data_IF_890081735227
#
_entry.id   IF_890081735227
#
_cell.length_a   1.000
_cell.length_b   1.000
_cell.length_c   1.000
_cell.angle_alpha   90.00
_cell.angle_beta   90.00
_cell.angle_gamma   90.00
#
_symmetry.space_group_name_H-M   'P 1'
#
loop_
_entity.id
_entity.type
_entity.pdbx_description
1 polymer ?
#
# COMPACT_ATOMS: atom_id res chain seq x y z
N UNK A 1 -19.04 8.10 63.68
CA UNK A 1 -18.26 7.73 62.88
C UNK A 1 -17.13 6.51 62.89
N UNK A 2 -17.24 5.30 62.34
CA UNK A 2 -15.78 4.14 62.94
C UNK A 2 -14.88 4.90 61.90
N UNK A 3 -13.37 5.06 62.53
CA UNK A 3 -12.05 4.56 61.80
C UNK A 3 -11.47 3.98 61.10
N UNK A 4 -11.44 3.54 60.28
CA UNK A 4 -10.83 2.81 59.16
C UNK A 4 -9.40 3.01 58.98
N UNK A 5 -8.27 1.80 59.29
CA UNK A 5 -6.84 1.81 59.42
C UNK A 5 -6.76 1.37 57.87
N UNK A 6 -6.08 1.53 56.78
CA UNK A 6 -5.34 1.58 56.00
C UNK A 6 -4.14 0.75 55.62
N UNK A 7 -3.48 0.38 56.45
CA UNK A 7 -2.19 -0.27 56.26
C UNK A 7 -2.21 -1.03 55.46
N UNK A 8 -3.14 -2.53 55.36
CA UNK A 8 -2.90 -3.80 55.28
C UNK A 8 -2.86 -3.61 53.24
N UNK A 9 -3.98 -2.90 53.18
CA UNK A 9 -4.22 -2.23 51.37
C UNK A 9 -2.71 -1.61 50.71
N UNK A 10 -2.46 -0.48 51.92
CA UNK A 10 -1.46 0.33 51.08
C UNK A 10 0.09 -0.79 51.15
N UNK A 11 0.66 -1.89 52.04
CA UNK A 11 1.46 -2.67 52.45
C UNK A 11 0.97 -3.50 50.77
N UNK A 12 0.02 -4.00 50.95
CA UNK A 12 -0.13 -5.14 49.38
C UNK A 12 -0.21 -4.31 47.96
N UNK A 13 -0.69 -2.77 47.84
CA UNK A 13 0.04 -2.30 46.49
C UNK A 13 1.72 -2.10 46.17
N UNK A 14 2.04 -1.65 47.60
CA UNK A 14 3.77 -1.45 47.67
C UNK A 14 4.46 -2.65 46.97
N UNK A 15 3.90 -3.91 47.73
CA UNK A 15 4.71 -4.94 47.68
C UNK A 15 4.38 -5.73 46.14
N UNK A 16 3.30 -5.15 45.64
CA UNK A 16 2.66 -5.65 44.07
C UNK A 16 3.88 -4.70 42.96
N UNK A 17 4.02 -3.46 43.12
CA UNK A 17 5.39 -2.67 42.75
C UNK A 17 6.64 -3.29 42.41
N UNK A 18 7.13 -3.74 43.72
CA UNK A 18 8.15 -3.94 44.19
C UNK A 18 8.49 -5.46 43.75
N UNK A 19 7.45 -6.39 43.39
CA UNK A 19 7.73 -7.82 42.81
C UNK A 19 7.77 -7.30 41.17
N UNK A 20 7.21 -6.32 40.64
CA UNK A 20 7.34 -6.27 39.20
C UNK A 20 8.84 -5.13 38.75
N UNK A 21 9.50 -4.44 40.02
CA UNK A 21 10.94 -4.04 39.95
C UNK A 21 11.91 -5.10 40.21
N UNK A 22 11.26 -6.26 40.29
CA UNK A 22 12.60 -7.10 40.26
C UNK A 22 13.49 -7.49 38.75
N UNK A 23 15.07 -7.28 39.28
CA UNK A 23 16.10 -7.11 38.73
C UNK A 23 16.88 -5.91 38.35
N UNK A 24 15.70 -4.72 38.99
CA UNK A 24 16.24 -3.03 38.89
C UNK A 24 17.43 -3.04 39.40
N UNK A 25 18.35 -2.03 38.74
CA UNK A 25 19.52 -2.12 39.08
C UNK A 25 19.52 -0.64 40.90
N UNK A 26 19.94 -0.76 41.37
CA UNK A 26 20.34 -0.08 42.53
C UNK A 26 19.22 0.26 43.49
N UNK A 27 18.38 1.34 44.21
CA UNK A 27 17.35 1.23 45.04
C UNK A 27 16.33 1.26 43.99
N UNK A 28 16.03 1.19 42.63
CA UNK A 28 14.28 1.31 41.96
C UNK A 28 14.17 -0.55 42.60
N UNK A 29 14.97 -1.40 42.87
CA UNK A 29 14.39 -2.34 42.90
C UNK A 29 14.11 -2.50 44.77
N UNK A 30 14.54 -2.02 45.71
CA UNK A 30 14.27 -1.62 47.10
C UNK A 30 12.95 -0.57 47.57
N UNK A 31 12.98 0.45 47.06
CA UNK A 31 13.02 2.16 47.89
C UNK A 31 11.30 1.64 46.79
N UNK A 32 10.02 1.88 47.22
CA UNK A 32 9.11 1.85 46.75
C UNK A 32 8.71 2.80 45.74
N UNK A 33 9.27 4.12 46.22
CA UNK A 33 9.32 5.40 45.47
C UNK A 33 9.79 5.61 43.77
N UNK A 34 11.28 5.21 44.25
CA UNK A 34 11.92 5.00 42.91
C UNK A 34 11.51 3.84 41.74
N UNK A 35 11.16 2.58 42.88
CA UNK A 35 10.64 1.39 42.32
C UNK A 35 9.16 1.68 41.25
N UNK A 36 8.06 2.48 41.75
CA UNK A 36 7.00 3.43 41.13
C UNK A 36 7.67 3.76 39.90
N UNK A 37 8.25 4.73 40.29
CA UNK A 37 8.20 5.77 38.72
C UNK A 37 9.43 4.84 38.08
N UNK A 38 10.27 3.89 38.19
CA UNK A 38 10.90 3.02 37.07
C UNK A 38 9.92 2.02 36.58
N UNK A 39 9.11 1.46 37.66
CA UNK A 39 7.88 1.02 36.79
C UNK A 39 6.83 1.48 35.21
N UNK A 40 6.57 2.94 35.73
CA UNK A 40 5.57 3.26 35.03
C UNK A 40 6.20 3.80 33.72
N UNK A 41 7.70 3.74 33.74
CA UNK A 41 8.47 4.26 32.78
C UNK A 41 8.77 2.95 31.48
N UNK A 42 9.24 2.14 32.59
CA UNK A 42 9.26 0.72 32.32
C UNK A 42 7.92 -0.06 31.16
N UNK A 43 6.82 0.24 31.66
CA UNK A 43 5.33 -0.39 31.18
C UNK A 43 5.23 0.68 29.96
N UNK A 44 5.11 2.13 29.89
CA UNK A 44 5.49 2.83 28.63
C UNK A 44 6.46 2.18 27.91
N UNK A 45 7.72 2.09 28.24
CA UNK A 45 8.74 1.77 27.08
C UNK A 45 7.75 0.50 26.58
N UNK A 46 7.62 -0.64 27.47
CA UNK A 46 7.44 -1.78 26.51
C UNK A 46 6.03 -1.86 25.63
N UNK A 47 5.15 -0.99 25.71
CA UNK A 47 3.92 -0.31 25.06
C UNK A 47 4.52 0.24 23.86
N UNK A 48 5.37 1.38 24.00
CA UNK A 48 6.25 1.56 22.68
C UNK A 48 6.89 0.53 22.24
N UNK A 49 8.27 0.12 22.79
CA UNK A 49 8.61 -1.25 21.89
C UNK A 49 7.88 -1.87 21.20
N UNK A 50 6.30 -2.44 21.73
CA UNK A 50 5.97 -3.48 21.11
C UNK A 50 4.87 -2.78 20.03
N UNK A 51 5.39 -1.66 19.63
CA UNK A 51 4.81 -1.27 18.00
C UNK A 51 6.05 -1.35 17.27
N UNK A 52 7.15 -1.07 18.27
CA UNK A 52 8.47 -0.68 17.02
C UNK A 52 9.03 -1.60 17.14
N UNK A 53 8.71 -2.89 17.36
CA UNK A 53 9.59 -4.37 17.31
C UNK A 53 9.11 -4.70 15.76
N UNK A 54 7.54 -4.55 15.17
CA UNK A 54 7.31 -4.56 14.39
C UNK A 54 7.91 -4.15 12.94
N UNK A 55 8.61 -2.80 13.24
CA UNK A 55 9.31 -1.88 12.06
C UNK A 55 10.81 -2.90 12.33
N UNK A 56 11.24 -2.52 13.49
CA UNK A 56 12.39 -3.22 13.70
C UNK A 56 12.81 -4.42 12.65
N UNK A 57 11.92 -5.82 13.09
CA UNK A 57 11.77 -6.76 12.08
C UNK A 57 11.63 -6.55 10.48
N UNK A 58 10.66 -5.73 10.24
CA UNK A 58 10.80 -5.44 9.08
C UNK A 58 12.06 -4.86 8.26
N UNK A 59 12.36 -4.05 9.01
CA UNK A 59 13.68 -3.56 8.88
C UNK A 59 15.09 -4.48 8.61
N UNK A 60 15.02 -5.35 9.31
CA UNK A 60 16.09 -6.62 9.75
C UNK A 60 15.43 -7.44 8.25
N UNK A 61 14.79 -7.81 7.87
CA UNK A 61 13.86 -8.72 7.02
C UNK A 61 14.48 -7.76 5.43
N UNK A 62 13.78 -6.75 5.10
CA UNK A 62 14.43 -5.73 4.29
C UNK A 62 16.06 -5.85 4.13
N UNK A 63 16.90 -5.50 4.81
CA UNK A 63 18.68 -5.80 4.98
C UNK A 63 18.83 -7.05 4.45
N UNK A 64 18.48 -7.80 4.88
CA UNK A 64 18.41 -9.88 4.32
C UNK A 64 18.26 -9.66 3.05
N UNK A 65 17.19 -9.39 2.79
CA UNK A 65 17.09 -9.26 1.42
C UNK A 65 17.51 -8.57 0.20
N UNK A 66 18.20 -7.45 0.99
CA UNK A 66 19.03 -6.37 -0.29
C UNK A 66 20.03 -6.92 -0.45
N UNK A 67 20.84 -7.57 1.24
CA UNK A 67 21.89 -8.72 0.41
C UNK A 67 21.95 -10.23 -0.40
N UNK A 68 20.71 -10.63 -0.12
CA UNK A 68 20.87 -11.58 -1.03
C UNK A 68 20.38 -11.04 -2.45
N UNK A 69 19.55 -9.89 -2.76
CA UNK A 69 19.59 -9.35 -3.97
C UNK A 69 20.65 -8.98 -4.53
N UNK A 70 21.82 -8.41 -3.94
CA UNK A 70 23.17 -8.18 -4.23
C UNK A 70 23.88 -9.56 -5.10
N UNK A 71 23.63 -10.25 -3.88
CA UNK A 71 24.48 -11.50 -4.21
C UNK A 71 24.17 -11.81 -5.83
N UNK A 72 23.40 -11.59 -6.37
CA UNK A 72 22.65 -11.81 -7.58
C UNK A 72 22.39 -10.51 -8.76
N UNK A 73 23.18 -9.80 -7.98
CA UNK A 73 23.35 -8.32 -8.79
C UNK A 73 22.29 -7.66 -9.71
N UNK A 74 21.74 -7.58 -7.88
CA UNK A 74 20.10 -6.68 -8.27
C UNK A 74 19.56 -6.37 -6.91
N UNK A 75 18.93 -5.21 -7.31
CA UNK A 75 18.99 -4.12 -6.37
C UNK A 75 17.20 -4.73 -5.61
N UNK A 76 17.27 -4.77 -4.36
CA UNK A 76 16.12 -4.45 -3.55
C UNK A 76 14.50 -3.96 -4.07
N UNK A 77 14.69 -2.52 -4.25
CA UNK A 77 13.92 -1.71 -4.45
C UNK A 77 12.97 -2.65 -6.26
N UNK A 78 13.88 -2.97 -7.09
CA UNK A 78 13.62 -3.20 -8.19
C UNK A 78 13.43 -4.69 -7.85
N UNK A 79 13.44 -5.38 -7.49
CA UNK A 79 13.49 -6.83 -7.01
C UNK A 79 11.72 -6.96 -6.18
N UNK A 80 11.44 -6.10 -5.35
CA UNK A 80 9.57 -5.68 -5.00
C UNK A 80 9.27 -5.84 -6.02
N UNK A 81 8.97 -4.44 -6.75
CA UNK A 81 8.57 -3.85 -8.00
C UNK A 81 8.29 -4.94 -8.88
N UNK A 82 9.43 -5.69 -9.26
CA UNK A 82 9.02 -7.19 -10.15
C UNK A 82 8.06 -8.18 -9.42
N UNK A 83 8.43 -8.57 -7.78
CA UNK A 83 7.78 -9.23 -7.63
C UNK A 83 5.74 -8.75 -8.00
N UNK A 84 5.98 -7.67 -7.33
CA UNK A 84 4.40 -7.34 -7.64
C UNK A 84 4.12 -7.14 -8.79
N UNK A 85 4.79 -6.72 -9.81
CA UNK A 85 3.94 -7.06 -11.43
C UNK A 85 3.93 -8.32 -11.70
N UNK A 86 4.74 -9.31 -11.12
CA UNK A 86 4.44 -10.94 -11.14
C UNK A 86 3.10 -11.80 -10.63
N UNK A 87 2.61 -10.29 -9.95
CA UNK A 87 1.71 -10.82 -8.92
C UNK A 87 2.08 -11.79 -7.48
N UNK A 88 3.30 -11.74 -7.21
CA UNK A 88 3.81 -13.03 -6.30
C UNK A 88 3.45 -12.08 -4.90
N UNK A 89 2.75 -12.54 -4.13
CA UNK A 89 1.96 -12.16 -2.62
C UNK A 89 2.84 -12.38 -1.49
N UNK A 90 4.05 -12.66 -1.24
CA UNK A 90 5.22 -13.09 -0.42
C UNK A 90 5.81 -12.29 1.05
N UNK A 91 4.99 -12.49 1.75
CA UNK A 91 5.68 -11.67 3.00
C UNK A 91 7.23 -11.36 2.57
N UNK A 92 7.41 -10.36 3.37
CA UNK A 92 8.56 -9.97 3.85
C UNK A 92 9.81 -11.27 4.37
N UNK A 93 9.34 -11.30 5.29
CA UNK A 93 9.17 -12.41 6.62
C UNK A 93 9.67 -13.76 5.76
N UNK A 94 9.10 -14.16 5.05
CA UNK A 94 9.12 -15.54 4.21
C UNK A 94 10.19 -15.32 3.39
N UNK A 95 10.45 -14.22 2.55
CA UNK A 95 11.64 -14.25 1.43
C UNK A 95 12.99 -13.90 2.21
N UNK A 96 12.93 -13.04 3.52
CA UNK A 96 14.40 -13.19 4.08
C UNK A 96 14.50 -14.39 4.71
N UNK A 97 13.74 -15.39 5.05
CA UNK A 97 14.02 -16.86 5.46
C UNK A 97 14.64 -17.49 4.38
N UNK A 98 13.74 -17.60 3.23
CA UNK A 98 14.01 -18.04 1.75
C UNK A 98 15.53 -17.87 1.71
N UNK A 99 15.74 -16.30 1.49
CA UNK A 99 17.24 -16.03 1.23
C UNK A 99 18.22 -16.46 2.34
N UNK A 100 17.58 -17.08 3.30
CA UNK A 100 18.78 -17.65 4.56
C UNK A 100 18.87 -18.87 3.76
N UNK A 101 17.91 -19.78 3.75
CA UNK A 101 17.76 -21.36 3.93
C UNK A 101 17.84 -21.74 2.82
N UNK A 102 17.57 -20.98 1.67
CA UNK A 102 17.12 -22.01 0.43
C UNK A 102 17.60 -20.43 -0.90
N UNK A 103 19.07 -20.81 -1.23
CA UNK A 103 19.18 -20.14 -1.95
C UNK A 103 18.92 -20.07 -3.55
N UNK A 104 18.93 -21.47 -4.06
CA UNK A 104 17.96 -21.91 -5.24
C UNK A 104 16.73 -21.47 -5.27
N UNK A 105 16.21 -21.53 -4.20
CA UNK A 105 14.35 -20.95 -4.71
C UNK A 105 14.38 -19.49 -4.91
N UNK A 106 15.26 -18.63 -4.11
CA UNK A 106 15.24 -17.25 -3.74
C UNK A 106 15.85 -16.88 -5.28
N UNK A 107 16.91 -17.47 -6.28
CA UNK A 107 17.40 -17.37 -7.19
C UNK A 107 16.54 -17.12 -7.93
N UNK A 108 15.27 -18.42 -8.42
CA UNK A 108 14.23 -18.11 -9.21
C UNK A 108 13.36 -17.50 -9.16
N UNK A 109 13.24 -16.94 -8.02
CA UNK A 109 12.51 -15.33 -7.78
C UNK A 109 13.17 -14.51 -7.88
N UNK A 110 14.26 -14.18 -8.09
CA UNK A 110 15.21 -12.83 -8.75
C UNK A 110 15.22 -13.28 -10.44
N UNK A 111 14.90 -14.24 -10.65
CA UNK A 111 14.84 -13.98 -12.61
C UNK A 111 13.40 -14.09 -12.89
N UNK A 112 12.54 -14.16 -12.02
CA UNK A 112 10.66 -14.08 -12.47
C UNK A 112 10.85 -12.72 -12.06
N UNK A 113 11.18 -11.56 -11.36
CA UNK A 113 11.32 -10.54 -10.77
C UNK A 113 12.21 -9.94 -12.30
N UNK A 114 13.26 -10.41 -12.72
CA UNK A 114 13.81 -9.61 -14.00
C UNK A 114 13.19 -9.24 -14.60
N UNK A 115 12.51 -10.77 -15.21
CA UNK A 115 11.45 -11.00 -16.72
C UNK A 115 10.29 -9.77 -16.49
N UNK A 116 9.74 -9.96 -15.60
CA UNK A 116 8.48 -9.15 -14.91
C UNK A 116 8.78 -7.88 -15.22
N UNK A 117 9.75 -7.21 -14.96
CA UNK A 117 10.12 -5.88 -14.93
C UNK A 117 10.79 -5.17 -16.64
N UNK A 118 11.61 -6.58 -17.37
CA UNK A 118 11.80 -6.27 -18.91
C UNK A 118 9.74 -6.21 -19.39
N UNK A 119 9.34 -7.17 -19.21
CA UNK A 119 7.47 -6.73 -19.76
C UNK A 119 6.62 -5.86 -19.37
N UNK A 120 7.61 -4.96 -18.54
CA UNK A 120 6.27 -4.29 -17.90
C UNK A 120 6.67 -2.65 -19.16
N UNK A 121 5.36 -2.16 -19.02
CA UNK A 121 5.64 -0.66 -20.04
C UNK A 121 6.47 0.24 -19.33
N UNK A 122 7.50 0.80 -19.83
CA UNK A 122 8.01 1.96 -19.52
C UNK A 122 7.43 3.64 -18.96
N UNK A 123 6.78 3.50 -17.94
CA UNK A 123 6.11 5.14 -17.64
C UNK A 123 7.67 6.21 -18.35
N UNK A 124 7.61 6.84 -19.30
CA UNK A 124 7.87 7.78 -20.15
C UNK A 124 8.16 8.31 -18.75
N UNK A 125 9.88 9.03 -19.17
CA UNK A 125 10.20 9.75 -17.90
C UNK A 125 9.89 10.96 -18.50
N UNK A 126 8.85 11.61 -17.49
CA UNK A 126 8.40 13.11 -17.78
C UNK A 126 9.88 14.08 -17.50
N UNK A 127 9.75 15.11 -18.59
CA UNK A 127 10.93 15.48 -19.07
C UNK A 127 11.41 16.78 -17.58
N UNK A 128 12.89 16.24 -17.48
CA UNK A 128 13.53 16.97 -16.16
C UNK A 128 13.26 18.35 -16.66
N UNK A 129 12.19 19.48 -15.95
CA UNK A 129 12.57 20.85 -16.12
C UNK A 129 13.95 21.16 -15.63
N UNK A 130 14.96 21.68 -16.68
CA UNK A 130 16.05 22.00 -16.60
C UNK A 130 16.14 23.34 -15.54
N UNK A 131 16.57 23.39 -14.75
CA UNK A 131 16.94 24.52 -13.57
C UNK A 131 17.91 25.65 -14.22
N UNK A 132 17.07 26.60 -14.70
CA UNK A 132 17.63 28.20 -14.61
C UNK A 132 18.13 28.26 -13.47
N UNK A 133 19.21 28.47 -12.89
CA UNK A 133 19.72 29.31 -11.68
C UNK A 133 19.38 30.91 -11.96
N UNK A 134 18.90 31.46 -11.45
CA UNK A 134 18.74 32.98 -10.99
C UNK A 134 19.04 33.18 -9.29
N UNK A 135 20.11 34.07 -9.63
CA UNK A 135 21.31 34.61 -8.29
C UNK A 135 20.02 35.23 -7.85
N UNK A 136 19.61 34.77 -6.45
CA UNK A 136 19.35 36.41 -5.22
C UNK A 136 18.05 37.09 -5.60
N UNK A 137 17.04 36.05 -4.88
CA UNK A 137 16.21 36.82 -4.47
C UNK A 137 14.81 36.28 -3.55
N UNK A 138 14.01 35.65 -2.81
CA UNK A 138 12.65 35.14 -2.82
C UNK A 138 12.07 36.18 -2.89
N UNK A 139 10.99 36.08 -3.89
CA UNK A 139 9.63 36.92 -4.24
C UNK A 139 8.31 35.61 -3.77
N UNK A 140 8.01 35.24 -3.31
CA UNK A 140 6.80 34.88 -3.40
C UNK A 140 5.79 35.84 -4.47
N UNK A 141 5.57 35.77 -5.25
CA UNK A 141 4.39 35.80 -6.57
C UNK A 141 3.81 34.70 -7.11
N UNK A 142 2.70 34.42 -6.64
CA UNK A 142 1.69 33.03 -7.35
C UNK A 142 1.61 33.88 -8.43
N UNK A 143 1.92 32.56 -9.44
CA UNK A 143 1.90 33.32 -10.80
C UNK A 143 0.46 32.55 -11.19
N UNK A 144 -0.37 33.24 -11.83
CA UNK A 144 -1.71 33.08 -12.71
C UNK A 144 -1.58 33.10 -13.95
N UNK A 145 -0.60 31.51 -14.02
CA UNK A 145 -0.73 31.10 -15.81
C UNK A 145 -1.60 29.52 -15.39
N UNK A 146 -2.31 29.11 -14.69
CA UNK A 146 -3.32 28.21 -14.96
C UNK A 146 -5.07 28.43 -15.62
N UNK A 147 -4.81 29.16 -16.52
CA UNK A 147 -6.08 29.21 -17.00
C UNK A 147 -6.35 29.30 -18.51
N UNK A 148 -5.04 29.57 -19.56
CA UNK A 148 -4.72 30.00 -20.40
C UNK A 148 -4.00 28.46 -21.76
N UNK A 149 -3.47 27.80 -21.29
CA UNK A 149 -3.04 26.36 -21.14
C UNK A 149 -4.03 24.82 -21.18
N UNK A 150 -5.14 25.19 -20.63
CA UNK A 150 -6.55 24.74 -20.55
C UNK A 150 -7.24 25.11 -21.57
N UNK A 151 -7.44 25.72 -22.08
CA UNK A 151 -8.04 26.15 -23.06
C UNK A 151 -7.81 25.32 -24.63
N UNK A 152 -6.55 25.15 -25.18
CA UNK A 152 -5.79 24.88 -26.23
C UNK A 152 -5.51 23.48 -26.18
N UNK A 153 -6.01 22.30 -24.81
CA UNK A 153 -5.54 21.24 -25.11
C UNK A 153 -6.72 20.32 -25.69
N UNK A 154 -8.12 21.24 -25.38
CA UNK A 154 -9.37 20.61 -25.21
C UNK A 154 -9.78 20.71 -26.97
N UNK A 155 -8.92 21.58 -27.57
CA UNK A 155 -9.64 21.42 -29.06
C UNK A 155 -8.75 20.54 -30.27
N UNK A 156 -7.47 20.08 -29.56
CA UNK A 156 -6.89 19.15 -30.87
C UNK A 156 -6.50 17.79 -30.57
N UNK A 157 -7.39 17.77 -29.15
CA UNK A 157 -7.63 16.04 -28.83
C UNK A 157 -8.98 15.51 -29.43
N UNK A 158 -9.71 16.38 -30.24
CA UNK A 158 -10.84 15.47 -30.61
C UNK A 158 -10.60 15.03 -32.24
N UNK A 159 -9.02 15.40 -32.79
CA UNK A 159 -8.54 14.60 -33.98
C UNK A 159 -7.86 13.30 -34.37
N UNK A 160 -7.64 12.78 -33.06
CA UNK A 160 -6.26 11.68 -33.09
C UNK A 160 -7.02 10.55 -32.46
N UNK A 161 -8.77 10.05 -31.84
CA UNK A 161 -9.26 9.47 -31.45
C UNK A 161 -10.25 8.30 -32.52
N UNK A 162 -10.17 9.02 -33.66
CA UNK A 162 -10.70 7.83 -34.76
C UNK A 162 -9.73 7.49 -35.36
N UNK A 163 -9.41 6.19 -34.59
CA UNK A 163 -8.50 4.56 -35.05
C UNK A 163 -9.02 3.80 -33.97
N UNK A 164 -10.28 3.36 -33.69
CA UNK A 164 -10.90 1.87 -33.08
C UNK A 164 -12.14 1.63 -33.36
N UNK A 165 -12.01 0.94 -34.57
CA UNK A 165 -13.20 0.65 -35.12
C UNK A 165 -14.01 -0.28 -34.04
N UNK A 166 -14.90 0.55 -33.95
CA UNK A 166 -16.32 0.25 -33.18
C UNK A 166 -16.94 -0.90 -33.84
N UNK A 167 -16.95 -1.86 -34.13
CA UNK A 167 -17.79 -2.72 -34.63
C UNK A 167 -19.13 -2.50 -33.95
N UNK A 168 -20.03 -1.77 -35.18
CA UNK A 168 -21.19 -1.74 -35.05
C UNK A 168 -22.04 -3.23 -34.57
N UNK A 169 -21.83 -3.76 -34.02
CA UNK A 169 -22.73 -5.11 -33.28
C UNK A 169 -24.25 -5.23 -33.75
N UNK A 170 -24.83 -5.93 -34.67
CA UNK A 170 -26.11 -5.52 -34.77
C UNK A 170 -27.08 -6.32 -33.99
N UNK A 171 -27.57 -6.15 -32.88
CA UNK A 171 -28.02 -7.06 -31.87
C UNK A 171 -29.94 -7.89 -32.16
N UNK A 172 -30.26 -7.44 -33.45
CA UNK A 172 -31.27 -8.21 -34.42
C UNK A 172 -31.26 -9.28 -34.33
N UNK A 173 -29.86 -9.94 -34.54
CA UNK A 173 -29.80 -11.52 -34.58
C UNK A 173 -29.88 -12.25 -33.62
N UNK A 174 -29.58 -11.39 -32.46
CA UNK A 174 -29.55 -12.74 -31.23
C UNK A 174 -30.98 -12.62 -30.81
N UNK A 175 -30.54 -14.23 -29.79
CA UNK A 175 -32.07 -14.77 -28.61
C UNK A 175 -32.17 -13.69 -27.93
N UNK A 176 -33.06 -13.63 -27.46
CA UNK A 176 -33.49 -13.13 -25.62
C UNK A 176 -32.89 -13.41 -24.55
N UNK A 177 -32.27 -14.87 -24.44
CA UNK A 177 -31.39 -15.11 -23.43
C UNK A 177 -29.95 -14.71 -23.51
N UNK A 178 -29.31 -14.53 -24.88
CA UNK A 178 -28.31 -13.93 -25.58
C UNK A 178 -27.90 -12.70 -25.09
N UNK A 179 -28.86 -11.68 -25.47
CA UNK A 179 -29.44 -10.36 -24.95
C UNK A 179 -29.08 -9.90 -23.26
N UNK A 180 -29.57 -11.28 -22.51
CA UNK A 180 -29.77 -11.04 -20.97
C UNK A 180 -28.60 -11.41 -20.77
N UNK A 181 -27.92 -12.17 -21.12
CA UNK A 181 -26.21 -12.08 -21.32
C UNK A 181 -25.54 -11.05 -21.21
N UNK A 182 -25.49 -10.54 -22.41
CA UNK A 182 -24.41 -9.76 -22.74
C UNK A 182 -25.37 -8.33 -21.80
N UNK A 183 -25.96 -8.43 -21.29
CA UNK A 183 -26.56 -6.89 -20.58
C UNK A 183 -26.38 -7.95 -19.08
N UNK A 184 -25.78 -8.57 -18.43
CA UNK A 184 -25.27 -9.40 -17.31
C UNK A 184 -24.12 -8.93 -17.32
N UNK A 185 -23.29 -8.86 -18.42
CA UNK A 185 -21.62 -8.69 -18.20
C UNK A 185 -21.11 -7.80 -18.54
N UNK A 186 -22.60 -6.37 -18.88
CA UNK A 186 -21.95 -5.30 -19.04
C UNK A 186 -22.57 -4.59 -17.73
N UNK A 187 -23.02 -5.55 -16.58
CA UNK A 187 -23.79 -5.19 -15.20
C UNK A 187 -24.68 -4.24 -15.38
N UNK A 188 -26.01 -4.21 -16.16
CA UNK A 188 -26.44 -3.34 -16.71
C UNK A 188 -27.87 -3.67 -16.03
N UNK A 189 -28.47 -3.06 -15.00
CA UNK A 189 -29.34 -3.01 -14.09
C UNK A 189 -30.71 -2.97 -14.53
N UNK A 190 -32.18 -3.45 -14.71
CA UNK A 190 -33.10 -3.57 -15.08
C UNK A 190 -33.20 -4.40 -16.16
N UNK A 191 -32.94 -4.67 -16.83
CA UNK A 191 -32.49 -5.92 -18.03
C UNK A 191 -34.09 -6.68 -17.65
N UNK A 192 -34.22 -7.57 -16.64
CA UNK A 192 -34.79 -9.26 -16.57
C UNK A 192 -36.18 -9.05 -17.00
N UNK A 193 -37.13 -8.02 -17.13
CA UNK A 193 -38.33 -8.34 -17.02
C UNK A 193 -38.45 -7.17 -19.04
N UNK A 194 -37.98 -7.22 -19.26
CA UNK A 194 -37.75 -6.48 -20.94
C UNK A 194 -38.26 -7.26 -22.43
N UNK A 195 -38.91 -7.09 -22.52
CA UNK A 195 -39.33 -7.83 -23.75
C UNK A 195 -37.56 -7.95 -25.13
N UNK A 196 -37.92 -8.79 -25.99
CA UNK A 196 -36.71 -8.40 -27.40
C UNK A 196 -36.35 -7.28 -27.63
N UNK A 197 -37.75 -6.76 -28.11
CA UNK A 197 -37.36 -5.22 -28.54
C UNK A 197 -36.72 -4.15 -27.75
N UNK A 198 -37.28 -4.74 -26.70
CA UNK A 198 -36.78 -3.36 -25.40
C UNK A 198 -35.45 -3.65 -25.00
N UNK A 199 -35.04 -5.31 -24.82
CA UNK A 199 -33.59 -5.39 -24.51
C UNK A 199 -32.88 -4.77 -25.62
N UNK A 200 -32.87 -5.06 -27.07
CA UNK A 200 -32.27 -4.32 -28.03
C UNK A 200 -32.47 -2.86 -27.97
N UNK A 201 -33.17 -2.13 -28.03
CA UNK A 201 -32.97 -0.67 -27.37
C UNK A 201 -32.45 -0.07 -26.35
N UNK A 202 -32.44 -1.16 -25.17
CA UNK A 202 -31.81 -0.60 -23.41
C UNK A 202 -30.24 -0.80 -24.01
N UNK A 203 -29.89 -2.33 -24.65
CA UNK A 203 -28.54 -2.28 -24.63
C UNK A 203 -27.56 -0.89 -25.90
N UNK A 204 -28.39 -0.89 -26.93
CA UNK A 204 -27.82 0.23 -28.08
C UNK A 204 -27.72 2.03 -27.26
N UNK A 205 -28.86 1.79 -26.32
CA UNK A 205 -28.74 3.47 -25.59
C UNK A 205 -27.87 3.59 -24.71
N UNK A 206 -27.78 2.56 -23.93
CA UNK A 206 -26.27 2.54 -23.05
C UNK A 206 -25.04 2.19 -23.69
N UNK A 207 -24.90 1.75 -25.04
CA UNK A 207 -23.87 2.10 -25.51
C UNK A 207 -23.86 3.62 -26.04
N UNK A 208 -24.44 3.89 -26.59
CA UNK A 208 -24.22 5.38 -27.28
C UNK A 208 -23.77 6.35 -25.44
N UNK A 209 -24.19 5.85 -24.36
CA UNK A 209 -23.93 6.95 -23.31
C UNK A 209 -22.08 6.68 -22.78
N UNK A 210 -21.71 5.45 -23.27
CA UNK A 210 -19.87 5.15 -22.79
C UNK A 210 -18.94 6.03 -23.77
#
# INVERSE_FOLDING_TARGET
MPRVKSSVQTRRRRKKILKMSKGYFGSKRTLYRTANEQVMRSLQYSYVSRKLRKRDFRKLWIQRINAACKLHDYQYSKFIFGLSLANIKINRKMLADMAVYDEAGFKELVEVAKEAVKNAPLKEKAPLQERISLNGKSAKVVPQALKEKKEEIITASQEVEKEVKVESVDYSAYTVSELREIAKDNELSGYSSLKKAELIEFLEKNVEDK
#
